data_IF_500717582968
#
_entry.id   IF_500717582968
#
_cell.length_a   1.000
_cell.length_b   1.000
_cell.length_c   1.000
_cell.angle_alpha   90.00
_cell.angle_beta   90.00
_cell.angle_gamma   90.00
#
_symmetry.space_group_name_H-M   'P 1'
#
loop_
_entity.id
_entity.type
_entity.pdbx_description
1 polymer ?
#
# COMPACT_ATOMS: atom_id res chain seq x y z
N UNK A 1 -16.11 62.17 -43.36
CA UNK A 1 -14.98 61.16 -42.99
C UNK A 1 -13.69 61.24 -42.85
N UNK A 2 -12.79 60.18 -41.65
CA UNK A 2 -13.10 58.92 -41.90
C UNK A 2 -13.70 57.87 -40.78
N UNK A 3 -14.11 56.79 -41.59
CA UNK A 3 -14.25 55.23 -40.38
C UNK A 3 -13.82 55.45 -39.21
N UNK A 4 -14.82 54.68 -38.17
CA UNK A 4 -14.39 53.81 -37.51
C UNK A 4 -13.62 52.05 -37.44
N UNK A 5 -13.17 51.55 -36.93
CA UNK A 5 -12.44 50.28 -36.52
C UNK A 5 -13.47 49.87 -35.47
N UNK A 6 -14.69 48.80 -35.51
CA UNK A 6 -14.43 48.15 -34.49
C UNK A 6 -14.07 47.39 -33.71
N UNK A 7 -14.28 47.88 -32.55
CA UNK A 7 -12.85 46.80 -31.42
C UNK A 7 -13.89 45.63 -31.11
N UNK A 8 -13.33 44.63 -32.26
CA UNK A 8 -13.41 43.09 -31.62
C UNK A 8 -13.36 42.50 -30.26
N UNK A 9 -14.50 41.83 -29.88
CA UNK A 9 -15.11 41.17 -28.79
C UNK A 9 -14.04 40.19 -28.08
N UNK A 10 -13.35 40.78 -27.12
CA UNK A 10 -12.44 40.69 -26.35
C UNK A 10 -13.16 39.62 -25.21
N UNK A 11 -13.71 38.42 -25.98
CA UNK A 11 -14.36 37.16 -25.02
C UNK A 11 -12.85 37.01 -24.23
N UNK A 12 -13.26 37.68 -22.73
CA UNK A 12 -12.02 36.78 -21.64
C UNK A 12 -11.80 35.68 -21.66
N UNK A 13 -11.34 34.39 -22.30
CA UNK A 13 -10.90 33.24 -21.50
C UNK A 13 -10.54 33.48 -20.17
N UNK A 14 -10.92 34.11 -19.35
CA UNK A 14 -11.33 33.43 -17.55
C UNK A 14 -10.98 31.93 -17.95
N UNK A 15 -9.82 31.54 -18.31
CA UNK A 15 -9.70 30.25 -18.32
C UNK A 15 -9.93 29.65 -16.80
N UNK A 16 -10.34 28.49 -16.66
CA UNK A 16 -10.95 28.19 -14.95
C UNK A 16 -9.93 27.08 -14.60
N UNK A 17 -8.75 27.33 -14.34
CA UNK A 17 -7.11 26.96 -13.96
C UNK A 17 -7.80 26.57 -12.73
N UNK A 18 -8.64 27.35 -12.18
CA UNK A 18 -8.89 26.35 -10.75
C UNK A 18 -9.73 25.18 -10.74
N UNK A 19 -10.71 25.21 -11.26
CA UNK A 19 -11.31 24.34 -11.50
C UNK A 19 -10.82 22.79 -12.01
N UNK A 20 -10.09 22.86 -12.81
CA UNK A 20 -8.83 22.01 -13.88
C UNK A 20 -8.25 21.85 -12.51
N UNK A 21 -7.37 22.23 -11.56
CA UNK A 21 -6.62 21.82 -10.69
C UNK A 21 -7.06 21.11 -9.41
N UNK A 22 -8.69 21.50 -9.31
CA UNK A 22 -9.11 20.76 -8.06
C UNK A 22 -9.92 19.69 -8.66
N UNK A 23 -10.60 19.22 -10.32
CA UNK A 23 -10.63 18.64 -10.58
C UNK A 23 -9.71 16.98 -10.83
N UNK A 24 -8.30 17.51 -11.18
CA UNK A 24 -7.04 16.67 -10.76
C UNK A 24 -6.68 16.11 -9.82
N UNK A 25 -6.63 17.05 -8.80
CA UNK A 25 -6.58 16.30 -7.43
C UNK A 25 -7.57 15.57 -6.75
N UNK A 26 -9.19 15.43 -7.19
CA UNK A 26 -10.06 14.52 -7.10
C UNK A 26 -9.92 13.36 -7.50
N UNK A 27 -9.60 13.52 -8.97
CA UNK A 27 -8.99 12.05 -9.92
C UNK A 27 -8.10 11.43 -9.15
N UNK A 28 -6.76 12.28 -8.74
CA UNK A 28 -6.31 11.49 -8.33
C UNK A 28 -5.88 11.05 -7.10
N UNK A 29 -7.29 11.81 -5.95
CA UNK A 29 -7.00 11.15 -4.86
C UNK A 29 -7.99 9.44 -4.85
N UNK A 30 -9.04 9.78 -6.12
CA UNK A 30 -10.28 8.90 -6.27
C UNK A 30 -8.93 7.62 -6.87
N UNK A 31 -8.16 7.60 -7.74
CA UNK A 31 -7.15 6.74 -8.50
C UNK A 31 -6.74 6.03 -7.30
N UNK A 32 -6.16 6.91 -6.12
CA UNK A 32 -5.33 6.09 -4.91
C UNK A 32 -6.31 5.19 -3.75
N UNK A 33 -7.53 5.74 -3.65
CA UNK A 33 -8.44 5.38 -3.07
C UNK A 33 -9.01 3.59 -3.89
N UNK A 34 -9.28 3.52 -5.08
CA UNK A 34 -9.22 2.30 -6.02
C UNK A 34 -7.99 1.50 -5.34
N UNK A 35 -6.98 1.77 -5.73
CA UNK A 35 -5.83 1.10 -5.29
C UNK A 35 -5.85 0.38 -4.22
N UNK A 36 -6.10 1.36 -3.22
CA UNK A 36 -6.58 1.35 -1.53
C UNK A 36 -7.89 0.17 -1.67
N UNK A 37 -8.67 -0.04 -2.61
CA UNK A 37 -9.54 -0.41 -1.95
C UNK A 37 -9.28 -2.03 -2.90
N UNK A 38 -8.71 -2.23 -3.95
CA UNK A 38 -8.86 -2.66 -4.97
C UNK A 38 -7.45 -3.98 -4.35
N UNK A 39 -6.54 -3.32 -3.23
CA UNK A 39 -5.59 -4.16 -2.49
C UNK A 39 -6.92 -5.34 -1.52
N UNK A 40 -6.96 -6.41 -1.74
CA UNK A 40 -7.78 -7.78 -1.42
C UNK A 40 -7.17 -7.34 -0.28
N UNK A 41 -8.13 -7.41 0.99
CA UNK A 41 -7.23 -7.71 2.44
C UNK A 41 -6.85 -9.19 2.63
N UNK A 42 -5.45 -9.18 2.68
CA UNK A 42 -4.58 -10.35 2.35
C UNK A 42 -5.31 -11.27 3.64
N UNK A 43 -5.55 -12.56 2.58
CA UNK A 43 -6.27 -13.25 2.58
C UNK A 43 -5.88 -14.07 4.39
N UNK A 44 -6.76 -13.66 5.45
CA UNK A 44 -6.71 -13.31 6.93
C UNK A 44 -5.71 -14.79 7.37
N UNK A 45 -4.29 -14.24 7.08
CA UNK A 45 -2.93 -14.95 7.66
C UNK A 45 -3.10 -15.65 9.20
N UNK A 46 -3.68 -16.78 9.21
CA UNK A 46 -3.15 -17.26 11.39
C UNK A 46 -1.72 -17.32 11.32
N UNK A 47 -2.27 -16.60 12.25
CA UNK A 47 -0.69 -16.65 13.20
C UNK A 47 -0.32 -17.46 13.32
N UNK A 48 1.12 -18.11 12.89
CA UNK A 48 1.42 -19.59 13.32
C UNK A 48 1.96 -19.54 14.32
N UNK A 49 2.02 -21.15 14.77
CA UNK A 49 2.33 -21.62 16.40
C UNK A 49 3.77 -20.96 16.41
N UNK A 50 4.79 -21.16 17.72
CA UNK A 50 5.68 -20.92 17.89
C UNK A 50 6.49 -22.39 17.68
N UNK A 51 7.55 -21.78 17.06
CA UNK A 51 8.25 -23.22 16.58
C UNK A 51 9.15 -23.42 18.03
N UNK A 52 8.70 -25.05 18.49
CA UNK A 52 9.80 -25.78 19.58
C UNK A 52 10.92 -26.94 18.83
N UNK A 53 11.50 -27.02 19.98
CA UNK A 53 12.71 -27.97 19.41
C UNK A 53 11.65 -29.40 19.15
N UNK A 54 11.87 -30.16 18.17
CA UNK A 54 11.24 -31.21 18.17
C UNK A 54 9.87 -31.16 17.41
N UNK A 55 9.54 -29.88 16.99
CA UNK A 55 8.05 -29.65 15.85
C UNK A 55 8.42 -29.84 14.93
N UNK A 56 7.69 -30.28 13.92
CA UNK A 56 7.68 -30.77 12.23
C UNK A 56 7.97 -29.28 11.80
N UNK A 57 9.69 -29.29 11.91
CA UNK A 57 10.04 -27.97 10.90
C UNK A 57 9.28 -27.40 9.35
N UNK A 58 9.86 -28.54 8.24
CA UNK A 58 8.88 -28.03 7.06
C UNK A 58 7.47 -27.80 7.53
N UNK A 59 6.64 -28.27 8.49
CA UNK A 59 4.72 -27.62 8.14
C UNK A 59 5.51 -26.27 9.24
N UNK A 60 5.66 -26.26 9.99
CA UNK A 60 5.62 -24.63 10.55
C UNK A 60 6.53 -23.73 9.07
N UNK A 61 7.71 -24.13 8.70
CA UNK A 61 8.35 -23.22 7.78
C UNK A 61 7.37 -22.74 6.81
N UNK A 62 6.16 -23.56 5.73
CA UNK A 62 5.30 -23.41 4.83
C UNK A 62 4.15 -22.41 5.72
N UNK A 63 4.25 -22.42 6.75
CA UNK A 63 3.25 -21.49 7.37
C UNK A 63 3.74 -20.21 7.82
N UNK A 64 5.02 -20.14 7.85
CA UNK A 64 5.85 -18.92 8.31
C UNK A 64 6.17 -18.31 7.47
N UNK A 65 6.55 -19.15 6.04
CA UNK A 65 6.58 -17.97 4.43
C UNK A 65 5.35 -17.48 4.32
N UNK A 66 4.17 -17.88 4.39
CA UNK A 66 2.85 -17.71 3.54
C UNK A 66 2.47 -16.15 4.57
N UNK A 67 3.17 -16.56 6.08
CA UNK A 67 2.26 -15.28 6.96
C UNK A 67 3.37 -14.04 6.49
N UNK A 68 4.56 -14.57 6.38
CA UNK A 68 5.71 -13.15 6.67
C UNK A 68 6.10 -12.15 5.34
N UNK A 69 4.86 -13.29 4.14
CA UNK A 69 5.34 -12.37 2.79
C UNK A 69 3.88 -11.56 3.26
N UNK A 70 2.83 -11.38 3.93
CA UNK A 70 1.93 -10.58 3.90
C UNK A 70 2.55 -9.38 4.26
N UNK A 71 4.13 -9.04 5.03
CA UNK A 71 4.71 -7.83 5.62
C UNK A 71 5.43 -7.78 4.98
N UNK A 72 6.12 -6.41 4.67
CA UNK A 72 7.30 -5.42 4.37
C UNK A 72 8.60 -6.11 4.80
N UNK A 73 8.92 -6.62 3.63
CA UNK A 73 10.66 -7.47 3.73
C UNK A 73 11.29 -7.06 5.31
N UNK A 74 11.24 -5.76 5.30
CA UNK A 74 11.90 -5.01 6.76
C UNK A 74 11.88 -5.44 8.11
N UNK A 75 10.47 -6.40 8.26
CA UNK A 75 10.03 -6.87 9.22
C UNK A 75 9.61 -8.01 9.03
N UNK A 76 10.12 -9.06 7.74
CA UNK A 76 10.78 -10.40 8.28
C UNK A 76 11.57 -10.86 8.73
N UNK A 77 12.81 -10.23 9.66
CA UNK A 77 13.74 -10.89 10.45
C UNK A 77 12.99 -10.93 11.60
N UNK A 78 12.35 -9.73 12.04
CA UNK A 78 11.79 -9.91 13.37
C UNK A 78 10.71 -10.69 13.68
N UNK A 79 9.71 -10.73 12.78
CA UNK A 79 8.83 -11.80 12.57
C UNK A 79 8.97 -13.14 12.72
N UNK A 80 10.15 -13.52 12.24
CA UNK A 80 10.56 -14.99 12.35
C UNK A 80 11.14 -15.22 13.64
N UNK A 81 11.57 -14.30 14.26
CA UNK A 81 12.58 -14.22 15.56
C UNK A 81 10.95 -14.49 16.36
N UNK A 82 9.62 -13.96 16.24
CA UNK A 82 9.32 -13.69 17.34
C UNK A 82 8.61 -15.15 17.31
N UNK A 83 8.26 -16.07 16.29
CA UNK A 83 7.78 -17.26 16.20
C UNK A 83 8.66 -18.35 16.47
N UNK A 84 9.88 -17.74 17.20
CA UNK A 84 10.43 -18.94 17.64
C UNK A 84 9.56 -19.21 19.13
N UNK A 85 10.20 -20.30 19.92
CA UNK A 85 9.55 -20.58 21.31
C UNK A 85 10.79 -21.48 22.04
N UNK A 86 10.69 -21.28 23.51
CA UNK A 86 11.83 -21.70 23.86
C UNK A 86 13.20 -21.98 23.55
N UNK A 87 13.67 -22.95 23.55
CA UNK A 87 15.00 -23.88 23.35
C UNK A 87 15.68 -23.25 21.87
N UNK A 88 14.24 -22.97 21.01
CA UNK A 88 14.73 -22.43 19.59
C UNK A 88 15.24 -21.13 19.34
N UNK A 89 14.86 -20.47 20.73
CA UNK A 89 14.84 -19.05 20.77
C UNK A 89 16.48 -18.74 21.56
N UNK A 90 16.45 -19.99 22.47
CA UNK A 90 17.02 -19.62 24.18
C UNK A 90 18.50 -19.88 23.39
N UNK A 91 19.60 -19.39 22.67
CA UNK A 91 20.89 -20.11 21.98
C UNK A 91 21.77 -20.72 23.59
N UNK A 92 21.13 -21.58 24.05
CA UNK A 92 21.98 -22.19 24.88
C UNK A 92 22.66 -23.40 24.27
N UNK A 93 23.90 -23.00 23.35
CA UNK A 93 24.83 -23.98 23.33
C UNK A 93 26.11 -24.28 23.92
#
# INVERSE_FOLDING_TARGET
MPETPKSEDATGQTVDTGGTQLANVLSALTERLEKLSTMEPAAACSVPEKYNVGDKFQRWEKQVKIYVENFPPERHPNLVLSLLGGEAFDDRW
#
